data_IF_404269268065
#
_entry.id   IF_404269268065
#
_cell.length_a   1.000
_cell.length_b   1.000
_cell.length_c   1.000
_cell.angle_alpha   90.00
_cell.angle_beta   90.00
_cell.angle_gamma   90.00
#
_symmetry.space_group_name_H-M   'P 1'
#
loop_
_entity.id
_entity.type
_entity.pdbx_description
1 polymer ?
#
# COMPACT_ATOMS: atom_id res chain seq x y z
N UNK A 1 15.27 -6.55 -4.35
CA UNK A 1 14.05 -6.91 -5.38
C UNK A 1 14.66 -8.15 -5.02
N UNK A 2 16.02 -8.92 -5.73
CA UNK A 2 16.22 -9.96 -5.90
C UNK A 2 16.62 -10.95 -4.41
N UNK A 3 16.83 -10.04 -3.48
CA UNK A 3 16.43 -10.42 -1.90
C UNK A 3 15.07 -10.17 -0.99
N UNK A 4 13.98 -9.85 -1.98
CA UNK A 4 12.70 -9.92 -1.06
C UNK A 4 11.96 -10.89 -1.04
N UNK A 5 11.48 -11.47 0.09
CA UNK A 5 10.50 -12.65 -0.01
C UNK A 5 9.32 -12.23 -0.44
N UNK A 6 8.67 -10.76 -0.13
CA UNK A 6 7.24 -10.00 -0.14
C UNK A 6 7.77 -9.06 -0.75
N UNK A 7 6.74 -8.62 -2.18
CA UNK A 7 6.65 -7.36 -2.93
C UNK A 7 5.41 -7.03 -2.74
N UNK A 8 4.82 -5.87 -2.63
CA UNK A 8 3.91 -5.28 -2.26
C UNK A 8 3.62 -4.20 -3.54
N UNK A 9 2.24 -4.08 -3.88
CA UNK A 9 2.21 -3.11 -5.06
C UNK A 9 1.26 -2.86 -5.31
N UNK A 10 0.76 -1.74 -5.16
CA UNK A 10 -0.55 -0.52 -4.78
C UNK A 10 -0.81 -0.22 -6.27
N UNK A 11 -1.84 -0.12 -6.97
CA UNK A 11 -1.90 0.60 -7.66
C UNK A 11 -3.17 1.95 -7.36
N UNK A 12 -2.82 3.44 -7.91
CA UNK A 12 -4.02 4.49 -7.70
C UNK A 12 -4.74 4.17 -8.41
N UNK A 13 -4.14 4.41 -9.90
CA UNK A 13 -5.44 5.33 -10.68
C UNK A 13 -4.68 4.61 -12.31
N UNK A 14 -6.18 3.98 -13.34
CA UNK A 14 -5.34 4.09 -14.52
C UNK A 14 -5.50 5.28 -15.22
N UNK A 15 -5.57 6.50 -14.68
CA UNK A 15 -5.26 7.75 -15.14
C UNK A 15 -4.04 8.19 -15.05
N UNK A 16 -3.72 8.62 -16.44
CA UNK A 16 -1.64 8.55 -16.68
C UNK A 16 -1.92 10.10 -16.94
N UNK A 17 -0.64 10.94 -17.36
CA UNK A 17 -0.43 11.82 -18.01
C UNK A 17 0.84 11.46 -19.20
N UNK A 18 0.74 11.84 -20.24
CA UNK A 18 1.34 11.38 -21.19
C UNK A 18 2.65 13.09 -21.83
N UNK A 19 3.76 12.88 -21.92
CA UNK A 19 3.97 14.12 -22.35
C UNK A 19 5.09 13.36 -23.85
N UNK A 20 4.91 13.89 -24.82
CA UNK A 20 5.65 13.21 -26.60
C UNK A 20 5.37 11.73 -26.45
N UNK A 21 3.87 11.37 -26.00
CA UNK A 21 3.72 9.83 -26.38
C UNK A 21 4.19 9.03 -25.39
N UNK A 22 4.75 9.67 -23.71
CA UNK A 22 5.12 8.51 -22.89
C UNK A 22 4.51 9.28 -21.68
N UNK A 23 4.12 7.83 -20.74
CA UNK A 23 3.38 7.91 -20.03
C UNK A 23 4.72 8.63 -18.86
N UNK A 24 4.27 9.53 -17.89
CA UNK A 24 5.13 10.19 -16.82
C UNK A 24 4.43 10.15 -15.88
N UNK A 25 5.20 9.93 -14.43
CA UNK A 25 5.09 10.07 -13.17
C UNK A 25 5.26 11.22 -13.27
N UNK A 26 6.05 11.91 -12.82
CA UNK A 26 6.19 13.54 -12.79
C UNK A 26 6.24 14.32 -13.81
N UNK A 27 5.59 15.37 -13.76
CA UNK A 27 5.49 17.02 -14.77
C UNK A 27 6.68 17.66 -14.65
N UNK A 28 7.37 17.70 -13.18
CA UNK A 28 8.39 18.65 -12.59
C UNK A 28 7.88 20.34 -12.56
N UNK A 29 6.34 20.15 -12.30
CA UNK A 29 6.01 21.66 -12.18
C UNK A 29 6.15 22.25 -13.78
N UNK A 30 5.80 21.41 -14.49
CA UNK A 30 5.80 22.58 -15.74
C UNK A 30 4.07 22.43 -16.29
N UNK A 31 3.90 23.49 -17.29
CA UNK A 31 2.79 23.36 -17.68
C UNK A 31 1.91 22.73 -18.14
N UNK A 32 0.70 22.30 -17.55
CA UNK A 32 -0.17 21.71 -17.38
C UNK A 32 -0.62 21.05 -19.39
N UNK A 33 -0.46 22.11 -20.07
CA UNK A 33 -1.00 22.07 -21.72
C UNK A 33 -0.24 21.09 -21.96
N UNK A 34 1.21 20.89 -21.60
CA UNK A 34 2.24 20.27 -22.36
C UNK A 34 1.70 18.74 -22.02
N UNK A 35 0.88 18.46 -21.19
CA UNK A 35 0.42 17.33 -20.81
C UNK A 35 -0.99 16.75 -21.64
N UNK A 36 -0.79 15.51 -21.86
CA UNK A 36 -2.30 14.98 -22.05
C UNK A 36 -2.84 13.72 -21.06
N UNK A 37 -3.93 13.83 -20.96
CA UNK A 37 -4.56 13.26 -19.65
C UNK A 37 -5.38 11.80 -20.40
N UNK A 38 -4.91 10.45 -20.15
CA UNK A 38 -5.68 9.11 -21.05
C UNK A 38 -5.82 8.51 -19.48
N UNK A 39 -6.77 7.66 -20.03
CA UNK A 39 -7.30 6.81 -18.92
C UNK A 39 -6.71 5.43 -20.34
N UNK A 40 -5.68 4.61 -19.14
CA UNK A 40 -5.15 3.63 -19.47
C UNK A 40 -6.18 2.46 -19.98
N UNK A 41 -6.14 1.66 -21.69
CA UNK A 41 -6.83 0.57 -21.75
C UNK A 41 -7.05 -0.43 -20.88
N UNK A 42 -7.64 -1.46 -20.73
CA UNK A 42 -7.89 -3.08 -20.25
C UNK A 42 -6.68 -3.81 -20.78
N UNK A 43 -6.04 -3.90 -21.74
CA UNK A 43 -5.03 -4.57 -22.44
C UNK A 43 -4.01 -3.69 -21.66
N UNK A 44 -3.72 -2.49 -21.74
CA UNK A 44 -2.46 -2.02 -21.78
C UNK A 44 -2.15 -2.26 -20.31
N UNK A 45 -3.08 -2.13 -18.78
CA UNK A 45 -3.17 -2.63 -17.81
C UNK A 45 -2.76 -4.35 -17.74
N UNK A 46 -3.20 -4.92 -18.46
CA UNK A 46 -2.57 -6.29 -17.77
C UNK A 46 -1.82 -6.48 -18.50
N UNK A 47 -1.23 -6.34 -19.66
CA UNK A 47 0.17 -6.22 -20.39
C UNK A 47 1.15 -5.87 -19.78
N UNK A 48 1.08 -4.65 -19.16
CA UNK A 48 1.66 -3.85 -17.80
C UNK A 48 1.95 -4.52 -16.63
N UNK A 49 0.89 -5.64 -16.16
CA UNK A 49 1.00 -6.69 -15.27
C UNK A 49 1.84 -7.86 -15.19
N UNK A 50 1.50 -8.09 -16.15
CA UNK A 50 1.67 -9.31 -17.25
C UNK A 50 3.83 -9.03 -17.15
N UNK A 51 4.02 -8.16 -17.78
CA UNK A 51 5.53 -7.49 -17.70
C UNK A 51 5.67 -7.61 -16.50
N UNK A 52 5.30 -6.61 -15.59
CA UNK A 52 5.59 -6.59 -13.66
C UNK A 52 6.15 -7.83 -13.37
N UNK A 53 5.49 -9.07 -13.66
CA UNK A 53 5.39 -10.26 -12.83
C UNK A 53 6.37 -10.89 -13.35
N UNK A 54 6.49 -10.59 -15.34
CA UNK A 54 7.99 -11.87 -15.61
C UNK A 54 9.01 -11.08 -15.14
N UNK A 55 8.96 -9.50 -15.18
CA UNK A 55 10.48 -8.76 -14.44
C UNK A 55 10.70 -9.41 -13.18
N UNK A 56 9.70 -9.33 -12.20
CA UNK A 56 10.22 -9.84 -10.64
C UNK A 56 10.12 -11.30 -10.64
N UNK A 57 9.33 -11.95 -11.48
CA UNK A 57 9.86 -13.98 -11.66
C UNK A 57 11.66 -13.98 -11.95
N UNK A 58 11.65 -13.33 -13.37
CA UNK A 58 12.99 -13.45 -13.60
C UNK A 58 14.33 -12.70 -12.92
N UNK A 59 14.09 -11.97 -11.74
CA UNK A 59 14.85 -11.56 -10.49
C UNK A 59 14.78 -12.67 -9.32
N UNK A 60 13.89 -13.01 -9.11
CA UNK A 60 13.39 -13.56 -7.84
C UNK A 60 12.18 -14.68 -7.85
N UNK A 61 12.62 -15.91 -8.46
CA UNK A 61 11.34 -16.55 -8.62
C UNK A 61 10.33 -17.04 -7.40
N UNK A 62 10.95 -17.23 -6.57
CA UNK A 62 10.35 -17.20 -4.81
C UNK A 62 9.74 -16.34 -4.20
N UNK A 63 9.43 -14.83 -5.03
CA UNK A 63 9.25 -13.64 -4.47
C UNK A 63 7.64 -13.39 -4.65
N UNK A 64 7.08 -13.83 -3.14
CA UNK A 64 5.36 -13.26 -2.57
C UNK A 64 5.44 -11.89 -3.32
N UNK A 65 3.99 -12.24 -4.40
CA UNK A 65 3.28 -10.16 -4.66
C UNK A 65 1.97 -10.20 -4.23
N UNK A 66 1.98 -9.45 -3.42
CA UNK A 66 0.66 -8.78 -2.80
C UNK A 66 0.41 -7.52 -3.92
N UNK A 67 -0.85 -7.51 -4.79
CA UNK A 67 -1.18 -6.56 -5.20
C UNK A 67 -2.32 -5.76 -4.28
N UNK A 68 -2.61 -4.48 -4.33
CA UNK A 68 -3.66 -3.97 -4.37
C UNK A 68 -4.18 -2.88 -4.97
N UNK A 69 -5.64 -2.60 -5.06
CA UNK A 69 -5.48 -1.24 -5.42
C UNK A 69 -5.78 0.40 -4.09
N UNK A 70 -5.63 0.60 -4.62
CA UNK A 70 -5.66 2.40 -3.52
C UNK A 70 -7.29 2.20 -3.08
N UNK A 71 -7.85 2.52 -1.92
CA UNK A 71 -9.04 3.00 -1.50
C UNK A 71 -9.15 4.60 -1.59
N UNK A 72 -8.09 5.16 -2.17
CA UNK A 72 -7.93 6.65 -2.79
C UNK A 72 -8.82 7.22 -4.00
N UNK A 73 -9.62 7.52 -4.10
CA UNK A 73 -10.69 8.34 -4.96
C UNK A 73 -9.82 9.09 -5.56
N UNK A 74 -9.81 9.40 -7.00
CA UNK A 74 -9.35 10.37 -7.90
C UNK A 74 -10.16 11.58 -7.85
N UNK A 75 -10.92 12.04 -7.57
CA UNK A 75 -12.27 13.18 -7.70
C UNK A 75 -11.58 14.45 -8.35
N UNK A 76 -10.53 14.89 -8.64
CA UNK A 76 -10.22 15.89 -9.30
C UNK A 76 -10.61 15.67 -10.85
N UNK A 77 -10.71 14.28 -11.22
CA UNK A 77 -10.45 13.54 -12.54
C UNK A 77 -11.83 13.86 -12.90
N UNK A 78 -12.30 13.82 -11.98
CA UNK A 78 -13.97 13.43 -12.13
C UNK A 78 -14.66 12.01 -11.53
N UNK A 79 -16.31 12.12 -11.24
CA UNK A 79 -16.43 11.09 -10.24
C UNK A 79 -16.29 9.42 -11.37
N UNK A 80 -16.99 9.96 -12.65
CA UNK A 80 -16.55 8.87 -13.52
C UNK A 80 -15.45 7.96 -13.63
N UNK A 81 -14.60 8.96 -14.23
CA UNK A 81 -13.13 8.67 -14.55
C UNK A 81 -12.47 7.80 -13.30
N UNK A 82 -12.70 8.61 -12.15
CA UNK A 82 -12.58 7.80 -10.88
C UNK A 82 -13.03 6.27 -10.88
N UNK A 83 -14.04 6.24 -10.96
CA UNK A 83 -14.76 5.06 -10.90
C UNK A 83 -14.34 3.83 -12.18
N UNK A 84 -13.95 4.32 -13.55
CA UNK A 84 -14.09 3.55 -14.59
C UNK A 84 -12.24 3.05 -14.19
N UNK A 85 -11.33 4.21 -13.76
CA UNK A 85 -10.17 4.11 -13.44
C UNK A 85 -10.13 3.16 -12.59
N UNK A 86 -10.84 2.48 -11.58
CA UNK A 86 -10.62 1.44 -10.43
C UNK A 86 -11.45 0.05 -10.77
N UNK A 87 -12.38 0.24 -11.59
CA UNK A 87 -12.92 -0.81 -12.43
C UNK A 87 -12.17 -1.06 -13.25
N UNK A 88 -11.54 -1.12 -14.20
CA UNK A 88 -10.36 -0.96 -15.21
C UNK A 88 -9.45 -1.53 -14.37
N UNK A 89 -8.48 -1.05 -13.58
CA UNK A 89 -7.46 -1.86 -12.93
C UNK A 89 -7.84 -2.90 -12.39
N UNK A 90 -8.67 -3.18 -11.44
CA UNK A 90 -9.54 -4.32 -11.11
C UNK A 90 -9.56 -5.43 -11.79
N UNK A 91 -10.47 -4.92 -12.99
CA UNK A 91 -10.42 -6.12 -13.94
C UNK A 91 -9.46 -6.66 -14.69
N UNK A 92 -8.45 -5.95 -15.26
CA UNK A 92 -7.27 -6.09 -15.47
C UNK A 92 -6.40 -6.94 -14.60
N UNK A 93 -5.95 -6.79 -13.42
CA UNK A 93 -5.67 -7.06 -12.19
C UNK A 93 -5.59 -8.44 -12.03
N UNK A 94 -7.21 -8.83 -11.83
CA UNK A 94 -7.92 -10.33 -11.84
C UNK A 94 -7.52 -11.16 -12.96
N UNK A 95 -7.54 -10.71 -14.00
CA UNK A 95 -7.63 -11.61 -15.46
C UNK A 95 -5.94 -11.75 -15.35
N UNK A 96 -4.99 -10.83 -15.10
CA UNK A 96 -3.69 -11.14 -15.22
C UNK A 96 -3.30 -11.87 -14.31
N UNK A 97 -3.56 -11.90 -12.75
CA UNK A 97 -3.50 -13.06 -12.07
C UNK A 97 -4.18 -13.57 -11.95
N UNK A 98 -4.96 -14.41 -12.83
CA UNK A 98 -5.71 -16.23 -13.40
C UNK A 98 -5.04 -15.93 -14.55
N UNK A 99 -4.33 -15.66 -15.28
CA UNK A 99 -3.64 -16.13 -16.39
C UNK A 99 -2.12 -16.03 -16.48
N UNK A 100 -1.57 -15.93 -14.89
CA UNK A 100 -0.26 -16.14 -14.59
C UNK A 100 0.50 -17.48 -14.06
N UNK A 101 1.67 -17.75 -14.48
CA UNK A 101 1.59 -19.33 -13.97
C UNK A 101 2.09 -18.74 -12.77
N UNK A 102 2.68 -17.99 -12.33
CA UNK A 102 3.69 -17.97 -10.81
C UNK A 102 1.71 -18.24 -10.18
N UNK A 103 1.89 -18.78 -9.17
CA UNK A 103 0.60 -19.09 -8.38
C UNK A 103 0.65 -17.77 -7.27
N UNK A 104 2.31 -17.53 -6.67
CA UNK A 104 2.43 -16.58 -5.18
C UNK A 104 2.25 -15.10 -5.22
N UNK A 105 1.17 -14.93 -6.62
CA UNK A 105 0.62 -13.35 -7.01
C UNK A 105 -0.77 -13.82 -6.38
N UNK A 106 -0.73 -12.51 -5.19
CA UNK A 106 -2.34 -12.39 -4.66
C UNK A 106 -2.88 -11.44 -4.71
N UNK A 107 -3.91 -10.72 -4.51
CA UNK A 107 -4.69 -9.55 -4.34
C UNK A 107 -5.51 -9.76 -2.61
N UNK A 108 -4.83 -8.24 -2.08
CA UNK A 108 -5.74 -7.76 -0.82
C UNK A 108 -6.41 -6.83 -1.21
N UNK A 109 -7.87 -6.85 -0.87
CA UNK A 109 -8.70 -6.13 -1.08
C UNK A 109 -8.75 -4.77 -0.27
N UNK A 110 -8.05 -3.86 -0.55
CA UNK A 110 -7.79 -2.08 0.19
C UNK A 110 -9.00 -1.52 -0.37
N UNK A 111 -9.45 -1.43 -1.41
CA UNK A 111 -10.19 -0.87 -2.09
C UNK A 111 -11.48 -1.25 -1.78
N UNK A 112 -12.05 -2.45 -1.97
CA UNK A 112 -13.49 -2.71 -1.72
C UNK A 112 -13.50 -2.93 -0.13
N UNK A 113 -12.43 -3.25 0.91
CA UNK A 113 -12.68 -2.94 2.52
C UNK A 113 -12.90 -1.42 2.64
N UNK A 114 -12.56 -0.39 2.03
CA UNK A 114 -12.61 0.53 2.41
C UNK A 114 -14.01 1.53 1.53
N UNK A 115 -14.58 0.81 0.80
CA UNK A 115 -15.95 1.36 -0.06
C UNK A 115 -17.48 0.51 0.67
N UNK A 116 -16.65 -0.75 1.06
CA UNK A 116 -17.67 -1.46 1.52
C UNK A 116 -18.03 -1.88 2.79
N UNK A 117 -16.92 -2.05 3.69
CA UNK A 117 -16.80 -2.39 4.94
C UNK A 117 -16.79 -1.23 5.60
N UNK A 118 -15.97 0.17 4.88
CA UNK A 118 -16.14 1.61 5.61
C UNK A 118 -17.22 2.73 5.25
N UNK A 119 -17.36 2.03 4.57
CA UNK A 119 -19.20 3.32 4.08
C UNK A 119 -18.99 4.46 4.58
N UNK A 120 -19.08 4.62 6.22
CA UNK A 120 -19.31 5.79 6.64
C UNK A 120 -18.77 7.30 6.27
N UNK A 121 -19.02 8.08 5.99
CA UNK A 121 -18.19 9.23 5.91
C UNK A 121 -17.35 9.65 7.44
N UNK A 122 -17.61 9.44 8.29
CA UNK A 122 -16.90 9.45 9.16
C UNK A 122 -15.18 8.52 9.32
N UNK A 123 -15.04 7.38 8.19
CA UNK A 123 -14.27 6.91 7.56
C UNK A 123 -13.10 7.87 6.54
N UNK A 124 -13.82 8.54 6.10
CA UNK A 124 -13.29 9.76 5.09
C UNK A 124 -13.30 10.94 6.09
N UNK A 125 -11.49 11.80 5.05
CA UNK A 125 -11.34 12.78 6.15
C UNK A 125 -11.81 14.24 5.20
N UNK A 126 -11.85 15.40 5.51
CA UNK A 126 -12.63 16.21 5.14
C UNK A 126 -12.50 16.71 3.84
N UNK A 127 -11.07 16.04 3.27
CA UNK A 127 -11.13 16.11 1.63
C UNK A 127 -12.26 14.92 0.58
N UNK A 128 -12.75 14.75 1.50
CA UNK A 128 -13.43 13.23 0.77
C UNK A 128 -13.58 12.34 0.21
N UNK A 129 -11.41 12.18 0.10
CA UNK A 129 -10.75 11.10 -0.66
C UNK A 129 -10.41 10.32 0.25
N UNK A 130 -9.34 10.76 1.23
CA UNK A 130 -8.66 10.38 1.78
C UNK A 130 -8.89 9.61 3.23
N UNK A 131 -8.66 8.20 3.50
CA UNK A 131 -9.63 7.69 4.50
C UNK A 131 -9.00 8.17 5.96
N UNK A 132 -9.77 8.06 6.99
CA UNK A 132 -8.99 8.44 8.36
C UNK A 132 -8.22 7.71 9.12
N UNK A 133 -7.66 7.90 10.04
CA UNK A 133 -6.98 7.22 10.97
C UNK A 133 -7.23 5.95 11.43
N UNK A 134 -8.50 6.08 11.57
CA UNK A 134 -9.85 4.92 12.02
C UNK A 134 -9.59 3.69 11.24
N UNK A 135 -9.69 4.24 9.56
CA UNK A 135 -9.77 3.72 8.24
C UNK A 135 -8.67 3.01 8.08
N UNK A 136 -7.77 3.41 8.31
CA UNK A 136 -6.59 3.17 8.04
C UNK A 136 -5.78 2.32 9.26
N UNK A 137 -5.97 2.26 10.31
CA UNK A 137 -5.77 1.39 11.48
C UNK A 137 -6.76 -0.58 11.01
N UNK A 138 -7.97 0.29 10.78
CA UNK A 138 -9.03 -0.97 10.16
C UNK A 138 -8.43 -2.34 9.12
N UNK A 139 -7.81 -0.99 7.82
CA UNK A 139 -7.15 -1.85 6.73
C UNK A 139 -5.95 -2.79 7.34
N UNK A 140 -5.65 -1.83 7.95
CA UNK A 140 -4.00 -2.55 8.76
C UNK A 140 -4.22 -3.89 9.34
N UNK A 141 -5.32 -3.66 10.03
CA UNK A 141 -5.87 -5.18 10.95
C UNK A 141 -6.44 -6.10 10.16
N UNK A 142 -7.20 -5.66 8.89
CA UNK A 142 -7.39 -6.81 7.77
C UNK A 142 -6.36 -7.12 7.41
N UNK A 143 -5.08 -6.43 6.97
CA UNK A 143 -3.64 -6.57 5.90
C UNK A 143 -3.47 -8.21 6.98
N UNK A 144 -2.89 -7.59 8.08
CA UNK A 144 -2.21 -7.90 9.16
C UNK A 144 -2.85 -9.28 9.59
N UNK A 145 -4.22 -9.60 9.60
CA UNK A 145 -4.84 -10.80 9.90
C UNK A 145 -4.92 -11.69 8.97
N UNK A 146 -4.96 -11.08 7.67
CA UNK A 146 -4.29 -12.03 6.70
C UNK A 146 -3.10 -12.57 6.10
N UNK A 147 -2.43 -12.17 6.26
CA UNK A 147 -0.70 -12.24 6.09
C UNK A 147 -0.10 -12.73 7.18
N UNK A 148 -0.03 -11.88 8.09
CA UNK A 148 0.55 -12.04 9.99
C UNK A 148 0.46 -13.81 10.14
N UNK A 149 1.69 -14.19 10.41
CA UNK A 149 1.39 -15.01 11.56
C UNK A 149 1.61 -14.68 12.70
N UNK A 150 0.75 -15.72 14.25
CA UNK A 150 1.12 -15.13 15.59
C UNK A 150 2.52 -14.46 16.02
N UNK A 151 3.61 -15.38 15.28
CA UNK A 151 4.83 -14.60 15.99
C UNK A 151 5.09 -13.27 15.39
N UNK A 152 4.58 -12.96 14.39
CA UNK A 152 5.29 -11.59 13.35
C UNK A 152 3.72 -10.50 14.30
N UNK A 153 2.91 -10.88 15.03
CA UNK A 153 1.62 -9.98 15.53
C UNK A 153 2.40 -9.87 16.82
N UNK A 154 2.60 -10.87 17.13
CA UNK A 154 3.32 -10.50 18.73
C UNK A 154 4.92 -9.49 18.84
N UNK A 155 5.86 -9.52 17.82
CA UNK A 155 6.58 -8.91 17.10
C UNK A 155 6.35 -6.91 16.90
N UNK A 156 4.87 -6.81 16.57
CA UNK A 156 4.18 -5.93 16.30
C UNK A 156 3.72 -5.21 17.15
N UNK A 157 3.38 -6.30 18.25
CA UNK A 157 2.50 -5.69 19.78
C UNK A 157 3.51 -4.66 20.65
N UNK A 158 4.76 -5.57 20.67
CA UNK A 158 6.08 -5.22 21.49
C UNK A 158 6.40 -3.72 21.31
N UNK A 159 6.57 -3.49 19.77
CA UNK A 159 7.01 -2.74 19.29
C UNK A 159 5.73 -1.42 19.00
N UNK A 160 4.82 -1.94 19.03
CA UNK A 160 3.82 -0.75 19.32
C UNK A 160 3.75 -0.12 20.85
N UNK A 161 3.56 -1.11 22.01
CA UNK A 161 4.17 -1.11 23.43
C UNK A 161 5.21 -0.13 23.44
N UNK A 162 6.45 -0.22 22.34
CA UNK A 162 7.70 0.86 22.70
C UNK A 162 7.22 2.03 22.55
N UNK A 163 6.82 2.13 20.91
CA UNK A 163 5.96 3.45 20.35
C UNK A 163 5.35 4.48 21.32
N UNK A 164 4.22 3.61 21.55
CA UNK A 164 3.31 4.05 23.12
C UNK A 164 4.04 4.76 24.02
N UNK A 165 4.70 3.75 24.50
CA UNK A 165 5.97 4.52 25.87
C UNK A 165 6.85 5.88 25.39
N UNK A 166 7.33 5.65 23.79
CA UNK A 166 8.13 6.41 23.48
C UNK A 166 7.40 8.11 23.27
N UNK A 167 6.16 7.64 23.03
CA UNK A 167 5.07 8.99 22.64
C UNK A 167 4.80 9.60 23.97
N UNK A 168 4.74 9.03 25.17
CA UNK A 168 3.88 9.22 26.55
C UNK A 168 4.81 10.61 26.28
N UNK A 169 3.69 11.58 27.66
CA UNK A 169 4.29 12.89 28.15
C UNK A 169 4.74 12.58 30.10
N UNK A 170 5.75 11.97 29.72
CA UNK A 170 6.42 11.44 31.57
C UNK A 170 6.24 12.66 31.69
N UNK A 171 5.80 12.32 33.52
CA UNK A 171 6.15 13.49 34.51
C UNK A 171 7.60 13.62 34.85
N UNK A 172 8.16 12.45 35.14
CA UNK A 172 9.78 11.90 35.10
C UNK A 172 10.67 11.77 34.01
N UNK A 173 11.27 13.08 32.96
CA UNK A 173 11.58 12.54 32.09
C UNK A 173 13.10 11.98 31.76
N UNK A 174 13.64 11.84 33.47
CA UNK A 174 15.54 11.34 33.34
C UNK A 174 15.09 9.54 33.63
N UNK A 175 14.14 9.31 34.24
CA UNK A 175 13.80 7.78 34.39
C UNK A 175 12.88 7.71 33.35
N UNK A 176 12.18 8.28 32.78
CA UNK A 176 11.61 7.83 31.25
C UNK A 176 12.48 7.15 30.30
N UNK A 177 13.65 8.66 29.81
CA UNK A 177 14.61 8.14 29.22
C UNK A 177 15.24 6.81 29.83
N UNK A 178 15.80 6.75 30.59
CA UNK A 178 16.23 4.87 30.93
C UNK A 178 15.56 4.29 30.57
N UNK A 179 14.29 3.81 31.04
CA UNK A 179 13.48 2.72 30.70
C UNK A 179 13.05 2.92 29.26
N UNK A 180 13.11 3.95 28.49
CA UNK A 180 12.75 3.46 26.97
C UNK A 180 14.28 3.19 26.28
N UNK A 181 15.90 3.63 26.90
CA UNK A 181 16.79 3.23 26.36
C UNK A 181 16.91 1.04 26.55
N UNK A 182 17.01 0.74 28.41
CA UNK A 182 16.57 -0.60 28.41
C UNK A 182 15.02 -1.05 27.39
N UNK A 183 13.86 -0.85 27.31
CA UNK A 183 13.17 -1.51 26.80
C UNK A 183 13.94 -1.46 24.82
N UNK A 184 14.26 -0.43 24.49
CA UNK A 184 14.62 -0.22 23.08
C UNK A 184 16.23 -1.48 23.05
N UNK A 185 16.58 -1.69 23.80
CA UNK A 185 18.10 -2.72 23.85
C UNK A 185 17.58 -3.88 24.23
N UNK A 186 16.57 -4.33 24.93
CA UNK A 186 15.74 -5.63 25.25
C UNK A 186 14.90 -6.04 23.74
N UNK A 187 14.53 -5.10 23.06
CA UNK A 187 13.92 -5.46 22.14
C UNK A 187 14.95 -5.71 20.81
N UNK A 188 16.08 -5.02 20.85
CA UNK A 188 17.17 -4.93 19.79
C UNK A 188 17.62 -6.34 19.66
N UNK A 189 17.89 -6.64 21.24
CA UNK A 189 18.81 -7.54 21.47
C UNK A 189 17.88 -9.27 20.73
N UNK A 190 16.31 -9.11 21.04
CA UNK A 190 15.48 -10.52 21.00
C UNK A 190 15.04 -10.60 19.50
N UNK A 191 14.90 -9.20 19.04
CA UNK A 191 14.62 -8.65 17.41
C UNK A 191 15.84 -7.63 16.71
N UNK A 192 16.95 -8.12 16.45
CA UNK A 192 18.04 -7.59 15.98
C UNK A 192 17.95 -6.81 14.63
N UNK A 193 16.72 -7.68 13.32
CA UNK A 193 16.12 -7.24 12.85
C UNK A 193 15.59 -5.70 11.85
N UNK A 194 14.80 -5.07 13.87
CA UNK A 194 14.45 -4.26 13.81
C UNK A 194 15.21 -2.84 13.93
N UNK A 195 14.67 -2.03 13.52
CA UNK A 195 15.28 -0.69 13.16
C UNK A 195 14.67 0.46 13.96
N UNK A 196 14.55 0.51 15.47
CA UNK A 196 13.98 1.73 16.32
C UNK A 196 14.64 2.91 15.98
N UNK A 197 14.10 3.39 15.03
CA UNK A 197 13.98 4.92 15.18
C UNK A 197 13.01 5.71 16.15
#
# INVERSE_FOLDING_TARGET
LSQADVIILTYGTSLVYKHQNKVIANCHKQPNNLFEHEQLSFSEIKASIHHTLDLISSLNAEAKVIFTVSPIRHLRSGVTESSRSKAVLLAALHEALGEHKNKQSTYFPSYEIFMDELRDYRFVKEDLTHPTIQAEQYIWERFSSTFFNKKTTEIIDQVMKYNDFKNHRPKNTSLHLQQLIEKKNKLNQVYPFINLT
#
